data_IF_579901313099
#
_entry.id   IF_579901313099
#
_cell.length_a   1.000
_cell.length_b   1.000
_cell.length_c   1.000
_cell.angle_alpha   90.00
_cell.angle_beta   90.00
_cell.angle_gamma   90.00
#
_symmetry.space_group_name_H-M   'P 1'
#
loop_
_entity.id
_entity.type
_entity.pdbx_description
1 polymer ?
#
# COMPACT_ATOMS: atom_id res chain seq x y z
N UNK A 1 0.79 -10.12 -23.42
CA UNK A 1 0.31 -8.49 -23.16
C UNK A 1 1.61 -7.38 -23.76
N UNK A 2 1.41 -6.36 -23.78
CA UNK A 2 2.00 -5.14 -24.17
C UNK A 2 3.17 -4.78 -23.18
N UNK A 3 4.27 -5.08 -23.05
CA UNK A 3 5.67 -4.21 -22.20
C UNK A 3 5.24 -3.50 -21.15
N UNK A 4 3.78 -2.31 -21.35
CA UNK A 4 3.62 -1.53 -20.54
C UNK A 4 2.45 -2.96 -19.50
N UNK A 5 1.75 -3.74 -19.90
CA UNK A 5 1.07 -4.23 -19.07
C UNK A 5 2.06 -5.00 -17.85
N UNK A 6 2.88 -5.80 -18.39
CA UNK A 6 3.86 -6.55 -18.02
C UNK A 6 4.20 -5.98 -17.10
N UNK A 7 4.95 -4.77 -17.26
CA UNK A 7 5.77 -3.82 -16.21
C UNK A 7 4.89 -3.63 -15.06
N UNK A 8 3.74 -2.86 -16.03
CA UNK A 8 2.65 -2.60 -14.35
C UNK A 8 1.73 -3.72 -13.60
N UNK A 9 2.02 -5.02 -14.01
CA UNK A 9 1.79 -6.04 -13.06
C UNK A 9 2.38 -6.22 -12.04
N UNK A 10 4.05 -6.24 -12.47
CA UNK A 10 4.91 -6.16 -11.51
C UNK A 10 5.39 -5.18 -10.71
N UNK A 11 5.28 -3.98 -10.96
CA UNK A 11 5.18 -2.83 -10.30
C UNK A 11 4.22 -2.63 -9.37
N UNK A 12 2.61 -2.91 -9.50
CA UNK A 12 1.53 -3.01 -8.60
C UNK A 12 1.75 -4.14 -7.58
N UNK A 13 2.39 -5.37 -8.01
CA UNK A 13 2.73 -6.54 -6.75
C UNK A 13 3.87 -5.90 -5.84
N UNK A 14 4.63 -4.97 -6.21
CA UNK A 14 5.79 -4.68 -5.60
C UNK A 14 5.28 -3.23 -4.88
N UNK A 15 4.70 -2.44 -5.31
CA UNK A 15 4.13 -1.38 -4.39
C UNK A 15 2.92 -1.89 -3.20
N UNK A 16 1.77 -2.96 -3.80
CA UNK A 16 1.42 -3.31 -2.49
C UNK A 16 2.06 -3.79 -1.57
N UNK A 17 3.23 -4.56 -1.84
CA UNK A 17 3.78 -5.26 -0.75
C UNK A 17 4.65 -4.13 0.15
N UNK A 18 5.32 -3.22 -0.47
CA UNK A 18 6.27 -2.60 0.07
C UNK A 18 4.90 -1.45 1.07
N UNK A 19 3.94 -1.49 0.58
CA UNK A 19 3.03 -0.30 1.06
C UNK A 19 2.23 -0.94 2.35
N UNK A 20 2.74 -2.10 2.50
CA UNK A 20 1.98 -3.26 4.01
C UNK A 20 2.97 -3.29 4.73
N UNK A 21 4.34 -3.51 3.83
CA UNK A 21 5.23 -3.34 5.01
C UNK A 21 6.12 -1.61 5.59
N UNK A 22 5.12 -0.74 4.84
CA UNK A 22 5.30 0.40 5.71
C UNK A 22 4.36 0.97 6.81
N UNK A 23 3.03 -0.03 6.17
CA UNK A 23 1.55 0.19 7.13
C UNK A 23 2.47 0.11 8.62
N UNK A 24 2.39 -1.91 8.50
CA UNK A 24 3.19 -2.61 9.30
C UNK A 24 4.12 -1.28 10.59
N UNK A 25 5.52 -1.05 10.00
CA UNK A 25 6.08 -0.29 10.73
C UNK A 25 5.36 1.40 11.37
N UNK A 26 4.53 1.53 10.56
CA UNK A 26 4.33 2.90 11.42
C UNK A 26 3.32 2.29 12.36
N UNK A 27 2.72 1.38 12.30
CA UNK A 27 1.66 1.03 13.36
C UNK A 27 2.56 1.02 14.66
N UNK A 28 3.93 -0.30 14.42
CA UNK A 28 4.20 -0.50 15.61
C UNK A 28 5.47 0.38 16.09
N UNK A 29 5.56 1.43 15.26
CA UNK A 29 6.25 2.68 16.09
C UNK A 29 5.00 3.83 16.50
N UNK A 30 3.98 3.95 16.01
CA UNK A 30 2.90 4.47 16.90
C UNK A 30 2.41 3.82 18.14
N UNK A 31 2.93 2.73 18.30
CA UNK A 31 2.38 2.24 19.51
C UNK A 31 3.12 2.32 20.57
N UNK A 32 4.55 2.35 20.11
CA UNK A 32 6.05 2.86 21.06
C UNK A 32 5.86 4.26 20.62
N UNK A 33 5.77 4.99 20.35
CA UNK A 33 5.55 6.89 20.33
C UNK A 33 4.43 7.31 21.10
N UNK A 34 3.84 6.76 21.65
CA UNK A 34 2.35 6.84 22.50
C UNK A 34 2.99 7.21 23.98
N UNK A 35 4.18 7.10 24.41
CA UNK A 35 4.97 7.37 25.46
C UNK A 35 5.57 9.00 25.47
N UNK A 36 5.80 8.68 24.22
CA UNK A 36 6.83 10.40 24.07
C UNK A 36 5.73 11.17 23.71
N UNK A 37 5.10 11.04 22.42
CA UNK A 37 3.95 12.14 22.29
C UNK A 37 3.12 11.56 21.80
N UNK A 38 1.67 11.91 22.37
CA UNK A 38 0.24 11.29 21.20
C UNK A 38 0.19 12.15 20.27
N UNK A 39 0.28 13.17 20.09
CA UNK A 39 0.40 13.33 18.13
C UNK A 39 1.31 12.75 17.42
N UNK A 40 2.37 12.16 18.16
CA UNK A 40 3.47 11.98 17.06
C UNK A 40 2.91 10.27 16.44
N UNK A 41 2.68 9.72 17.93
CA UNK A 41 1.79 8.91 17.66
C UNK A 41 0.71 8.71 16.93
N UNK A 42 -0.36 9.55 16.99
CA UNK A 42 -1.70 9.74 15.99
C UNK A 42 -1.31 10.44 14.36
N UNK A 43 -0.22 11.15 14.44
CA UNK A 43 0.38 11.23 12.83
C UNK A 43 0.76 9.84 12.22
N UNK A 44 1.67 8.99 13.18
CA UNK A 44 1.98 7.68 12.88
C UNK A 44 0.95 6.80 12.17
N UNK A 45 -0.38 6.92 13.21
CA UNK A 45 -1.48 6.12 13.07
C UNK A 45 -1.90 6.55 11.70
N UNK A 46 -2.43 7.76 11.41
CA UNK A 46 -2.52 8.02 10.11
C UNK A 46 -1.87 7.78 9.22
N UNK A 47 -0.32 8.10 9.10
CA UNK A 47 0.10 7.84 8.00
C UNK A 47 0.10 5.98 7.40
N UNK A 48 0.12 5.20 8.89
CA UNK A 48 -0.28 3.65 8.24
C UNK A 48 -1.96 3.36 6.97
N UNK A 49 -2.53 4.28 8.17
CA UNK A 49 -4.11 4.22 7.24
C UNK A 49 -4.85 4.66 5.84
N UNK A 50 -3.40 5.82 5.91
CA UNK A 50 -2.44 6.23 4.14
C UNK A 50 -2.06 5.42 3.49
N UNK A 51 -1.56 4.28 3.88
CA UNK A 51 -0.76 3.50 3.12
C UNK A 51 -1.71 2.19 3.01
N UNK A 52 -2.40 1.77 3.89
CA UNK A 52 -3.28 0.99 3.54
C UNK A 52 -4.76 1.16 2.90
N UNK A 53 -4.72 2.63 2.74
CA UNK A 53 -5.68 3.06 1.53
C UNK A 53 -5.29 3.15 0.28
N UNK A 54 -3.70 3.45 -0.16
CA UNK A 54 -2.96 3.06 -1.02
C UNK A 54 -3.08 1.93 -1.49
N UNK A 55 -2.41 0.95 -0.87
CA UNK A 55 -2.70 -0.34 -0.97
C UNK A 55 -4.11 -0.55 -1.79
N UNK A 56 -5.15 -0.27 -0.62
CA UNK A 56 -6.52 -0.89 -1.61
C UNK A 56 -6.86 -0.52 -3.03
N UNK A 57 -6.33 0.84 -2.75
CA UNK A 57 -6.49 1.52 -5.17
C UNK A 57 -5.62 0.45 -5.47
N UNK A 58 -4.64 0.29 -5.01
CA UNK A 58 -3.38 -1.07 -6.14
C UNK A 58 -3.55 -1.99 -6.44
N UNK A 59 -4.63 -2.55 -5.23
CA UNK A 59 -5.17 -3.62 -5.47
C UNK A 59 -6.10 -3.58 -6.77
N UNK A 60 -7.02 -2.83 -6.64
CA UNK A 60 -7.79 -2.57 -7.76
C UNK A 60 -7.46 -2.54 -9.10
N UNK A 61 -6.45 -1.54 -8.81
CA UNK A 61 -5.64 -1.28 -10.34
C UNK A 61 -5.60 -2.60 -10.98
N UNK A 62 -4.61 -3.67 -10.04
CA UNK A 62 -4.32 -4.56 -10.29
C UNK A 62 -5.14 -5.45 -10.87
N UNK A 63 -6.40 -5.54 -10.13
CA UNK A 63 -7.75 -6.19 -10.51
C UNK A 63 -8.34 -6.11 -11.57
N UNK A 64 -8.12 -4.60 -12.43
CA UNK A 64 -8.81 -4.12 -13.00
C UNK A 64 -8.17 -4.57 -14.49
N UNK A 65 -6.07 -4.43 -14.29
CA UNK A 65 -5.75 -4.90 -15.36
C UNK A 65 -5.64 -6.31 -15.62
N UNK A 66 -6.10 -7.36 -15.01
CA UNK A 66 -5.80 -8.37 -15.40
C UNK A 66 -7.27 -8.95 -16.01
N UNK A 67 -8.47 -8.34 -15.08
CA UNK A 67 -9.73 -8.39 -16.38
C UNK A 67 -9.33 -7.62 -17.72
N UNK A 68 -8.74 -6.53 -17.74
CA UNK A 68 -8.41 -6.09 -19.02
C UNK A 68 -7.93 -7.32 -20.04
N UNK A 69 -6.76 -7.48 -19.63
CA UNK A 69 -6.14 -8.76 -20.14
C UNK A 69 -6.81 -10.03 -20.73
N UNK A 70 -7.50 -10.53 -20.17
CA UNK A 70 -8.59 -11.65 -19.56
C UNK A 70 -9.57 -11.34 -21.13
N UNK A 71 -10.05 -10.34 -21.24
CA UNK A 71 -10.99 -9.60 -22.15
C UNK A 71 -10.69 -9.65 -23.55
N UNK A 72 -9.24 -9.76 -23.67
CA UNK A 72 -8.68 -9.69 -25.20
C UNK A 72 -8.52 -11.10 -25.80
#
# INVERSE_FOLDING_TARGET
MSDIEEKLHILLDYWIKHNREHEKEFRDWAQKAVSLSTEVAQQLQEAAASMAAASNDLTKARQALIKSMQRR
#
